data_IF_347041753329
#
_entry.id   IF_347041753329
#
_cell.length_a   1.000
_cell.length_b   1.000
_cell.length_c   1.000
_cell.angle_alpha   90.00
_cell.angle_beta   90.00
_cell.angle_gamma   90.00
#
_symmetry.space_group_name_H-M   'P 1'
#
loop_
_entity.id
_entity.type
_entity.pdbx_description
1 polymer ?
#
# COMPACT_ATOMS: atom_id res chain seq x y z
N UNK A 1 8.54 -3.00 31.00
CA UNK A 1 7.47 -2.04 31.24
C UNK A 1 7.44 -1.93 29.66
N UNK A 2 6.34 -2.36 28.92
CA UNK A 2 5.79 -1.62 27.58
C UNK A 2 5.12 -1.70 28.24
N UNK A 3 4.44 -0.10 27.77
CA UNK A 3 3.08 0.27 27.89
C UNK A 3 2.55 1.25 26.14
N UNK A 4 2.16 0.30 25.42
CA UNK A 4 1.90 1.39 24.09
C UNK A 4 0.95 0.26 23.24
N UNK A 5 0.54 -0.65 23.88
CA UNK A 5 -0.73 -0.97 22.78
C UNK A 5 -1.75 -1.43 23.67
N UNK A 6 -2.44 -0.20 24.01
CA UNK A 6 -4.00 0.24 24.86
C UNK A 6 -4.94 0.55 23.15
N UNK A 7 -5.78 -1.20 23.12
CA UNK A 7 -6.53 -1.35 21.51
C UNK A 7 -7.16 0.18 21.40
N UNK A 8 -8.13 0.98 22.42
CA UNK A 8 -8.34 1.91 21.81
C UNK A 8 -7.66 2.67 21.54
N UNK A 9 -5.86 3.13 22.05
CA UNK A 9 -5.35 4.42 21.24
C UNK A 9 -4.90 3.79 20.29
N UNK A 10 -4.81 2.56 19.40
CA UNK A 10 -4.68 2.05 18.47
C UNK A 10 -5.77 2.50 17.44
N UNK A 11 -7.14 2.57 17.61
CA UNK A 11 -8.30 3.03 16.55
C UNK A 11 -8.22 4.11 16.57
N UNK A 12 -7.35 4.88 17.57
CA UNK A 12 -7.43 6.67 16.95
C UNK A 12 -6.45 6.92 16.45
N UNK A 13 -5.53 5.76 15.68
CA UNK A 13 -4.50 6.53 14.87
C UNK A 13 -4.88 6.20 13.52
N UNK A 14 -4.11 7.84 12.52
CA UNK A 14 -4.47 7.44 11.10
C UNK A 14 -3.82 6.38 10.87
N UNK A 15 -4.41 5.60 9.45
CA UNK A 15 -4.07 4.53 9.19
C UNK A 15 -4.18 4.78 6.94
N UNK A 16 -3.66 3.86 6.58
CA UNK A 16 -3.42 3.43 5.42
C UNK A 16 -4.43 2.02 5.25
N UNK A 17 -5.05 1.78 4.33
CA UNK A 17 -5.79 0.69 3.54
C UNK A 17 -5.18 0.49 2.31
N UNK A 18 -4.59 -1.16 2.63
CA UNK A 18 -3.79 -1.16 1.06
C UNK A 18 -4.88 -2.60 0.17
N UNK A 19 -5.36 -2.39 -0.44
CA UNK A 19 -6.43 -3.06 -1.22
C UNK A 19 -5.52 -4.05 -2.18
N UNK A 20 -4.81 -5.41 -2.03
CA UNK A 20 -4.43 -6.00 -2.96
C UNK A 20 -5.33 -6.48 -4.19
N UNK A 21 -5.66 -6.32 -5.25
CA UNK A 21 -7.02 -6.43 -6.18
C UNK A 21 -6.23 -7.96 -6.67
N UNK A 22 -5.61 -7.48 -7.79
CA UNK A 22 -5.42 -8.55 -8.88
C UNK A 22 -3.92 -8.46 -9.09
N UNK A 23 -2.83 -9.49 -9.81
CA UNK A 23 -1.54 -9.80 -10.73
C UNK A 23 -1.87 -10.96 -11.63
N UNK A 24 -0.84 -10.17 -12.55
CA UNK A 24 -1.10 -10.29 -14.05
C UNK A 24 0.48 -10.68 -14.17
N UNK A 25 0.78 -11.14 -15.43
CA UNK A 25 2.24 -11.50 -16.19
C UNK A 25 3.37 -11.80 -15.04
N UNK A 26 2.76 -12.61 -13.80
CA UNK A 26 3.69 -13.13 -12.84
C UNK A 26 4.92 -14.14 -13.75
N UNK A 27 6.28 -13.50 -13.24
CA UNK A 27 7.03 -14.42 -13.50
C UNK A 27 7.16 -16.18 -13.04
N UNK A 28 7.51 -17.12 -13.82
CA UNK A 28 7.55 -18.70 -12.89
C UNK A 28 9.24 -18.44 -12.63
N UNK A 29 8.97 -19.36 -11.80
CA UNK A 29 10.18 -18.88 -11.11
C UNK A 29 11.11 -20.46 -10.62
N UNK A 30 10.33 -21.36 -10.37
CA UNK A 30 10.57 -22.78 -10.54
C UNK A 30 11.00 -23.06 -11.99
N UNK A 31 11.81 -24.80 -12.53
CA UNK A 31 12.03 -25.63 -13.65
C UNK A 31 10.86 -25.99 -14.15
N UNK A 32 9.93 -26.59 -13.43
CA UNK A 32 8.31 -26.68 -13.92
C UNK A 32 7.69 -25.89 -14.32
N UNK A 33 7.88 -24.64 -14.12
CA UNK A 33 6.96 -23.03 -14.62
C UNK A 33 6.19 -23.28 -13.99
N UNK A 34 5.96 -23.65 -12.50
CA UNK A 34 4.89 -23.41 -11.37
C UNK A 34 5.27 -22.26 -10.50
N UNK A 35 5.05 -21.73 -9.82
CA UNK A 35 4.44 -20.23 -8.88
C UNK A 35 3.41 -20.61 -8.15
N UNK A 36 3.95 -20.22 -6.84
CA UNK A 36 2.60 -20.56 -6.19
C UNK A 36 2.55 -18.66 -5.29
N UNK A 37 2.64 -17.65 -6.11
CA UNK A 37 2.40 -16.02 -5.20
C UNK A 37 1.55 -15.88 -4.26
N UNK A 38 2.22 -14.99 -3.77
CA UNK A 38 2.03 -14.37 -2.51
C UNK A 38 2.66 -12.97 -2.21
N UNK A 39 2.07 -11.68 -1.67
CA UNK A 39 3.16 -10.51 -1.25
C UNK A 39 2.93 -10.34 -0.14
N UNK A 40 3.72 -9.51 0.18
CA UNK A 40 4.31 -9.15 2.16
C UNK A 40 4.44 -7.76 1.37
N UNK A 41 3.30 -7.14 2.36
CA UNK A 41 3.56 -5.43 2.62
C UNK A 41 4.36 -5.48 3.23
N UNK A 42 5.11 -4.09 3.24
CA UNK A 42 5.70 -3.51 4.10
C UNK A 42 5.31 -2.59 4.76
N UNK A 43 5.51 -1.68 6.12
CA UNK A 43 5.36 -0.35 6.35
C UNK A 43 5.83 -0.12 7.84
N UNK A 44 7.16 0.34 7.72
CA UNK A 44 7.96 1.10 8.94
C UNK A 44 8.25 -0.82 9.56
N UNK A 45 7.96 -0.81 10.72
CA UNK A 45 7.96 -1.97 11.35
C UNK A 45 6.46 -2.82 11.19
N UNK A 46 5.73 -2.73 10.17
CA UNK A 46 4.73 -3.53 10.05
C UNK A 46 4.60 -4.12 8.63
N UNK A 47 4.43 -5.97 9.28
CA UNK A 47 4.48 -6.41 7.61
C UNK A 47 3.21 -7.41 7.94
N UNK A 48 2.29 -7.11 6.35
CA UNK A 48 1.31 -8.07 6.95
C UNK A 48 1.37 -9.15 4.95
N UNK A 49 0.84 -9.90 5.05
CA UNK A 49 1.05 -11.19 3.74
C UNK A 49 -0.45 -11.73 3.41
N UNK A 50 -0.65 -11.79 2.00
CA UNK A 50 -1.72 -12.27 1.44
C UNK A 50 -1.69 -13.45 1.92
N UNK A 51 -2.87 -14.01 1.57
CA UNK A 51 -3.02 -15.64 1.05
C UNK A 51 -2.56 -16.05 0.02
N UNK A 52 -1.99 -17.57 0.65
CA UNK A 52 -1.13 -17.59 -1.08
C UNK A 52 -2.03 -18.37 -2.04
N UNK A 53 -1.82 -18.17 -3.61
CA UNK A 53 -2.43 -18.86 -4.65
C UNK A 53 -1.77 -19.96 -4.96
N UNK A 54 -2.21 -20.96 -5.68
CA UNK A 54 -1.07 -21.93 -5.97
C UNK A 54 -1.02 -22.22 -7.39
N UNK A 55 0.23 -22.65 -7.92
CA UNK A 55 0.66 -22.75 -9.61
C UNK A 55 -0.48 -21.75 -10.09
N UNK A 56 0.13 -20.44 -10.28
CA UNK A 56 -0.89 -19.40 -11.16
C UNK A 56 -0.20 -18.25 -11.80
N UNK A 57 0.02 -17.79 -13.10
CA UNK A 57 0.57 -16.98 -13.64
C UNK A 57 -0.43 -15.46 -13.11
N UNK A 58 -1.38 -15.41 -13.13
CA UNK A 58 -2.41 -14.50 -13.14
C UNK A 58 -3.57 -15.19 -12.08
N UNK A 59 -3.81 -13.95 -11.08
CA UNK A 59 -5.31 -14.43 -10.36
C UNK A 59 -5.74 -12.81 -9.15
N UNK A 60 -6.83 -13.18 -8.83
CA UNK A 60 -7.20 -12.60 -7.76
C UNK A 60 -7.15 -12.72 -6.74
N UNK A 61 -6.99 -11.40 -5.27
CA UNK A 61 -6.36 -11.71 -4.12
C UNK A 61 -8.04 -10.65 -3.43
N UNK A 62 -8.54 -9.66 -3.52
CA UNK A 62 -9.74 -9.05 -3.33
C UNK A 62 -9.34 -8.99 -1.36
N UNK A 63 -7.85 -8.55 -1.21
CA UNK A 63 -7.86 -8.21 0.23
C UNK A 63 -7.19 -6.96 0.83
N UNK A 64 -7.80 -7.06 1.86
CA UNK A 64 -7.19 -5.73 2.59
C UNK A 64 -6.54 -5.34 3.60
N UNK A 65 -5.68 -4.63 4.03
CA UNK A 65 -4.78 -4.40 5.05
C UNK A 65 -4.84 -3.24 5.57
N UNK A 66 -4.13 -3.31 7.09
CA UNK A 66 -4.98 -1.65 7.41
C UNK A 66 -3.14 -1.68 8.28
N UNK A 67 -2.76 -0.29 7.85
CA UNK A 67 -0.87 0.09 8.76
C UNK A 67 -1.32 0.80 9.38
N UNK A 68 -1.26 1.39 10.23
CA UNK A 68 -1.42 2.46 11.61
C UNK A 68 -0.27 3.20 11.24
N UNK A 69 -0.42 4.76 11.08
CA UNK A 69 0.89 5.73 11.47
C UNK A 69 1.03 5.64 12.61
N UNK A 70 1.99 5.24 12.83
CA UNK A 70 2.80 5.04 14.30
C UNK A 70 4.11 6.37 14.06
N UNK A 71 4.90 5.79 13.12
CA UNK A 71 5.88 6.69 13.29
C UNK A 71 5.52 7.66 11.52
N UNK A 72 5.54 8.68 11.51
CA UNK A 72 5.75 9.95 10.35
C UNK A 72 6.64 10.19 9.37
N UNK A 73 7.46 9.68 9.73
CA UNK A 73 8.81 9.60 8.92
C UNK A 73 8.76 8.61 8.00
N UNK A 74 8.08 7.92 7.81
CA UNK A 74 7.74 6.57 7.04
C UNK A 74 7.46 6.90 5.80
N UNK A 75 7.51 7.09 4.76
CA UNK A 75 6.71 7.82 3.68
C UNK A 75 6.35 7.18 2.09
N UNK A 76 7.02 5.12 2.40
CA UNK A 76 6.62 4.12 1.59
C UNK A 76 6.00 3.10 2.32
N UNK A 77 5.34 2.64 1.26
CA UNK A 77 5.08 1.41 1.40
C UNK A 77 5.63 0.60 0.12
N UNK A 78 6.49 -0.82 0.96
CA UNK A 78 7.46 -1.49 0.01
C UNK A 78 5.97 -3.02 -0.09
N UNK A 79 6.08 -3.83 -1.28
CA UNK A 79 5.30 -4.80 -1.86
C UNK A 79 6.03 -5.40 -2.54
N UNK A 80 6.46 -6.91 -1.67
CA UNK A 80 7.23 -8.00 -2.46
C UNK A 80 6.56 -9.14 -2.62
N UNK A 81 6.69 -9.69 -4.18
CA UNK A 81 6.04 -11.16 -4.54
C UNK A 81 6.80 -12.14 -4.54
N UNK A 82 6.72 -13.32 -4.16
CA UNK A 82 6.74 -14.62 -3.55
C UNK A 82 6.28 -15.46 -4.10
N UNK A 83 7.42 -16.63 -4.40
CA UNK A 83 6.95 -17.82 -4.69
C UNK A 83 7.05 -18.81 -3.08
N UNK A 84 5.83 -19.28 -2.73
CA UNK A 84 6.28 -20.57 -1.58
C UNK A 84 6.25 -21.64 -2.63
N UNK A 85 7.64 -22.43 -2.40
CA UNK A 85 8.22 -23.90 -3.01
C UNK A 85 8.13 -24.93 -1.32
N UNK A 86 7.94 -26.19 -1.81
CA UNK A 86 7.86 -27.11 -0.33
C UNK A 86 9.09 -26.90 0.66
N UNK A 87 10.49 -26.08 0.45
CA UNK A 87 11.62 -25.79 1.00
C UNK A 87 11.73 -24.54 1.29
N UNK A 88 11.64 -23.80 0.48
CA UNK A 88 11.84 -21.94 0.55
C UNK A 88 11.00 -21.18 -0.21
N UNK A 89 10.24 -20.19 0.31
CA UNK A 89 9.93 -19.14 -0.31
C UNK A 89 10.47 -18.05 -1.11
N UNK A 90 10.75 -17.40 -2.46
CA UNK A 90 11.44 -17.16 -2.95
C UNK A 90 10.79 -15.84 -3.82
N UNK A 91 12.00 -14.80 -3.89
CA UNK A 91 11.49 -13.46 -3.62
C UNK A 91 11.54 -13.06 -5.26
N UNK A 92 10.63 -13.02 -6.31
CA UNK A 92 10.67 -12.52 -7.56
C UNK A 92 10.72 -11.22 -8.39
N UNK A 93 9.81 -10.41 -7.11
CA UNK A 93 9.01 -8.83 -7.67
C UNK A 93 9.06 -7.59 -6.28
N UNK A 94 9.78 -6.79 -6.61
CA UNK A 94 9.81 -5.84 -5.44
C UNK A 94 8.37 -4.38 -6.45
N UNK A 95 7.78 -3.79 -5.96
CA UNK A 95 7.28 -2.43 -5.63
C UNK A 95 7.63 -1.52 -4.83
N UNK A 96 7.64 -0.22 -4.71
CA UNK A 96 7.94 0.76 -3.66
C UNK A 96 6.94 2.05 -3.62
N UNK A 97 6.12 2.19 -2.87
CA UNK A 97 4.88 3.20 -3.53
C UNK A 97 5.56 4.15 -2.14
N UNK A 98 5.47 5.68 -2.83
CA UNK A 98 5.30 6.81 -2.14
C UNK A 98 3.81 7.38 -1.88
N UNK A 99 4.10 7.46 -0.54
CA UNK A 99 2.30 7.79 0.32
C UNK A 99 2.31 9.04 -0.40
N UNK A 100 3.20 10.18 -0.46
CA UNK A 100 2.51 11.53 -1.24
C UNK A 100 2.00 11.95 -1.88
N UNK A 101 1.44 10.59 -2.45
CA UNK A 101 0.14 11.10 -3.76
C UNK A 101 -1.02 10.01 -3.06
N UNK A 102 -1.59 9.36 -2.42
CA UNK A 102 -1.98 8.62 -1.29
C UNK A 102 -3.39 9.69 -1.62
N UNK A 103 -5.26 8.73 -2.00
CA UNK A 103 -4.95 8.03 -2.71
C UNK A 103 -4.74 7.27 -4.15
N UNK A 104 -3.94 6.35 -4.41
CA UNK A 104 -3.77 6.10 -5.72
C UNK A 104 -4.42 4.47 -5.50
N UNK A 105 -4.66 4.51 -7.57
CA UNK A 105 -4.98 2.86 -7.98
C UNK A 105 -5.00 2.94 -9.04
N UNK A 106 -4.81 1.05 -9.10
CA UNK A 106 -4.09 1.03 -10.61
C UNK A 106 -3.27 0.25 -10.52
N UNK A 107 -2.66 -0.50 -11.46
CA UNK A 107 -1.44 -1.23 -11.97
C UNK A 107 -0.03 -1.20 -12.15
N UNK A 108 -0.12 -1.41 -10.97
CA UNK A 108 1.81 -1.23 -10.35
C UNK A 108 2.74 -2.55 -11.26
N UNK A 109 4.23 -2.06 -11.66
CA UNK A 109 4.97 -2.84 -12.55
C UNK A 109 5.91 -3.23 -11.77
N UNK A 110 6.01 -4.39 -10.76
CA UNK A 110 7.15 -5.02 -9.90
C UNK A 110 8.44 -5.11 -10.67
N UNK A 111 9.45 -4.57 -10.39
CA UNK A 111 10.97 -4.66 -10.22
C UNK A 111 11.24 -6.25 -10.28
N UNK A 112 11.93 -6.79 -11.03
CA UNK A 112 12.25 -8.31 -11.35
C UNK A 112 13.89 -8.35 -10.08
N UNK A 113 13.33 -8.85 -9.20
CA UNK A 113 14.84 -8.93 -8.54
C UNK A 113 15.43 -9.86 -8.59
N UNK A 114 15.33 -11.25 -9.21
CA UNK A 114 16.32 -12.01 -9.53
C UNK A 114 17.05 -11.87 -10.83
N UNK A 115 16.50 -10.96 -11.87
CA UNK A 115 17.24 -10.57 -12.83
C UNK A 115 16.85 -9.10 -13.58
N UNK A 116 17.25 -8.40 -12.56
CA UNK A 116 17.34 -7.01 -13.30
C UNK A 116 17.28 -6.19 -14.59
N UNK A 117 17.93 -7.06 -15.40
CA UNK A 117 17.88 -6.88 -16.88
C UNK A 117 17.07 -7.32 -17.98
N UNK A 118 15.69 -8.16 -17.13
CA UNK A 118 15.11 -9.14 -17.59
C UNK A 118 13.36 -8.26 -17.44
N UNK A 119 12.50 -8.90 -17.93
CA UNK A 119 11.01 -8.82 -17.63
C UNK A 119 11.01 -8.72 -16.42
N UNK A 120 10.05 -7.47 -16.12
CA UNK A 120 8.89 -7.67 -14.18
C UNK A 120 9.14 -8.66 -13.72
N UNK A 121 8.79 -8.67 -12.29
CA UNK A 121 8.67 -9.79 -11.64
C UNK A 121 7.11 -10.30 -11.97
N UNK A 122 6.29 -8.90 -11.98
CA UNK A 122 4.43 -9.37 -12.20
C UNK A 122 3.88 -7.75 -12.44
N UNK A 123 2.33 -7.63 -12.95
CA UNK A 123 1.43 -6.61 -12.70
C UNK A 123 1.20 -6.80 -11.52
N UNK A 124 0.98 -5.85 -10.23
CA UNK A 124 0.29 -5.67 -9.46
C UNK A 124 -0.72 -4.56 -9.14
N UNK A 125 -1.52 -5.13 -9.49
CA UNK A 125 -3.47 -4.03 -9.29
C UNK A 125 -3.80 -3.58 -8.08
N UNK A 126 -3.55 -1.98 -7.24
CA UNK A 126 -3.90 -2.21 -6.01
C UNK A 126 -4.58 -0.65 -5.51
N UNK A 127 -4.94 -0.71 -4.72
CA UNK A 127 -5.33 0.83 -4.53
C UNK A 127 -5.09 1.12 -2.65
N UNK A 128 -4.37 2.03 -2.32
CA UNK A 128 -4.09 2.95 -1.26
C UNK A 128 -4.98 3.89 -1.06
N UNK A 129 -5.67 3.77 0.34
CA UNK A 129 -6.33 5.13 0.90
C UNK A 129 -5.84 5.04 2.54
N UNK A 130 -5.90 6.59 2.97
CA UNK A 130 -5.47 7.15 4.04
C UNK A 130 -6.71 7.65 4.78
N UNK A 131 -6.66 7.51 6.08
CA UNK A 131 -8.16 7.54 6.77
C UNK A 131 -7.19 8.27 8.55
N UNK A 132 -7.74 9.41 8.82
CA UNK A 132 -7.41 9.63 9.90
C UNK A 132 -8.60 9.99 10.94
N UNK A 133 -8.95 8.59 12.03
CA UNK A 133 -10.04 8.95 12.58
C UNK A 133 -10.60 10.21 13.38
N UNK A 134 -9.45 10.84 13.83
CA UNK A 134 -9.18 12.31 14.44
C UNK A 134 -9.40 13.05 13.73
N UNK A 135 -10.12 13.47 12.52
CA UNK A 135 -9.98 14.37 11.43
C UNK A 135 -11.14 15.22 12.14
N UNK A 136 -11.35 16.47 12.05
CA UNK A 136 -12.34 17.46 12.48
C UNK A 136 -13.49 17.00 11.28
N UNK A 137 -14.80 16.82 11.76
CA UNK A 137 -15.56 16.25 10.87
C UNK A 137 -16.27 17.54 9.93
N UNK A 138 -15.80 17.97 8.82
CA UNK A 138 -16.49 19.31 8.04
C UNK A 138 -17.98 18.93 8.16
N UNK A 139 -18.60 19.65 8.51
CA UNK A 139 -20.43 19.99 8.28
C UNK A 139 -20.26 19.72 7.05
N UNK A 140 -19.60 19.92 6.21
CA UNK A 140 -20.20 20.42 4.40
C UNK A 140 -19.60 18.58 4.33
N UNK A 141 -18.99 17.50 4.41
CA UNK A 141 -19.08 16.23 3.86
C UNK A 141 -19.88 15.49 4.03
N UNK A 142 -20.64 15.61 4.74
CA UNK A 142 -22.38 14.84 4.67
C UNK A 142 -23.17 14.60 3.55
N UNK A 143 -22.82 16.02 2.10
CA UNK A 143 -23.47 15.78 1.16
C UNK A 143 -23.23 15.65 -0.46
N UNK A 144 -22.08 14.49 -0.10
CA UNK A 144 -21.78 13.85 -1.21
C UNK A 144 -22.11 12.49 -1.47
N UNK A 145 -23.06 12.40 -1.03
CA UNK A 145 -23.68 10.91 -1.56
C UNK A 145 -24.64 11.39 -2.76
N UNK A 146 -23.61 11.80 -4.03
CA UNK A 146 -24.28 11.69 -5.15
C UNK A 146 -24.21 13.07 -5.74
N UNK A 147 -22.56 13.41 -5.82
CA UNK A 147 -22.40 13.83 -7.32
C UNK A 147 -20.83 14.33 -7.52
N UNK A 148 -20.32 14.11 -8.79
CA UNK A 148 -19.54 14.78 -9.56
C UNK A 148 -17.83 14.29 -9.08
N UNK A 149 -17.20 12.94 -9.59
CA UNK A 149 -16.04 12.66 -10.11
C UNK A 149 -15.84 14.07 -10.65
N UNK A 150 -15.02 14.71 -10.30
CA UNK A 150 -14.25 15.85 -10.47
C UNK A 150 -13.87 17.22 -9.66
N UNK A 151 -14.75 17.31 -8.81
CA UNK A 151 -14.33 18.27 -7.27
C UNK A 151 -13.86 18.21 -6.30
N UNK A 152 -13.76 16.85 -5.93
CA UNK A 152 -12.88 16.12 -4.86
C UNK A 152 -11.36 16.71 -5.43
N UNK A 153 -10.94 16.63 -6.56
CA UNK A 153 -9.16 16.93 -6.75
C UNK A 153 -8.70 17.96 -6.32
N UNK A 154 -9.51 19.49 -6.22
CA UNK A 154 -9.28 20.84 -5.94
C UNK A 154 -9.30 20.53 -4.60
N UNK A 155 -10.00 19.90 -3.90
CA UNK A 155 -10.16 19.86 -2.07
C UNK A 155 -8.72 19.17 -1.19
N UNK A 156 -8.64 18.17 -2.17
CA UNK A 156 -7.35 17.50 -1.63
C UNK A 156 -5.83 18.57 -1.88
N UNK A 157 -5.77 19.25 -3.29
CA UNK A 157 -4.91 20.02 -3.38
C UNK A 157 -4.60 21.23 -2.50
N UNK A 158 -5.63 21.71 -1.44
CA UNK A 158 -5.64 22.47 -0.62
C UNK A 158 -5.27 21.79 1.44
N UNK A 159 -5.53 20.69 1.25
CA UNK A 159 -5.00 19.54 2.02
C UNK A 159 -3.70 18.99 2.28
N UNK A 160 -2.56 19.42 1.20
CA UNK A 160 -1.46 19.12 1.64
C UNK A 160 -0.37 20.04 2.39
N UNK A 161 -0.25 19.35 3.84
CA UNK A 161 0.75 19.98 4.59
C UNK A 161 0.98 21.08 5.53
N UNK A 162 0.65 21.53 6.32
CA UNK A 162 0.22 22.19 7.92
C UNK A 162 1.28 22.23 8.27
N UNK A 163 3.04 22.21 7.68
CA UNK A 163 4.24 22.81 8.48
C UNK A 163 5.12 23.61 7.70
N UNK A 164 4.25 24.33 6.29
CA UNK A 164 5.64 25.43 6.28
C UNK A 164 4.93 26.71 6.47
N UNK A 165 4.89 27.22 7.45
CA UNK A 165 4.20 28.86 7.79
C UNK A 165 5.12 28.79 9.06
N UNK A 166 6.38 28.65 9.00
CA UNK A 166 7.56 29.80 10.26
C UNK A 166 8.73 29.47 9.92
N UNK A 167 8.96 30.58 8.68
CA UNK A 167 10.39 31.22 8.34
C UNK A 167 10.25 32.30 7.35
N UNK A 168 9.54 33.32 7.50
CA UNK A 168 9.71 34.56 6.95
C UNK A 168 9.16 35.99 7.74
N UNK A 169 9.37 36.07 8.74
CA UNK A 169 9.51 37.64 9.57
C UNK A 169 10.64 37.78 10.04
N UNK A 170 11.35 38.49 9.38
CA UNK A 170 13.10 38.80 10.32
C UNK A 170 13.97 39.61 9.10
N UNK A 171 13.87 40.57 8.75
CA UNK A 171 14.47 42.34 8.16
C UNK A 171 13.97 42.77 7.08
#
# INVERSE_FOLDING_TARGET
MMAEDNPASIESLPRYYVDIIEAKEIIKIDLIGHCSPYFVIKYGDQQQQTTIKENIDQGTWNERYTFYVRDKSVRFIEIFAFSKNMVNSEIFGKVTIDLTHVPLAGWFEMYNTRKPDKPKGANLKLEITYENPNAPSHPFAKKAHGCFAGFWEVFLRLWRHPDEVKAESGR
#
